data_IF_907661232005
#
_entry.id   IF_907661232005
#
_cell.length_a   1.000
_cell.length_b   1.000
_cell.length_c   1.000
_cell.angle_alpha   90.00
_cell.angle_beta   90.00
_cell.angle_gamma   90.00
#
_symmetry.space_group_name_H-M   'P 1'
#
loop_
_entity.id
_entity.type
_entity.pdbx_description
1 polymer ?
#
# COMPACT_ATOMS: atom_id res chain seq x y z
N UNK A 1 -27.31 28.49 -18.77
CA UNK A 1 -25.74 28.88 -18.49
C UNK A 1 -25.10 28.17 -17.88
N UNK A 2 -24.27 27.19 -18.26
CA UNK A 2 -23.86 26.02 -17.82
C UNK A 2 -21.51 26.40 -17.43
N UNK A 3 -21.94 26.64 -16.23
CA UNK A 3 -20.35 27.10 -15.84
C UNK A 3 -19.03 26.20 -16.51
N UNK A 4 -18.23 26.48 -17.01
CA UNK A 4 -17.46 25.87 -17.46
C UNK A 4 -15.69 25.99 -16.47
N UNK A 5 -16.43 25.88 -15.26
CA UNK A 5 -15.16 25.69 -14.49
C UNK A 5 -15.65 24.47 -13.29
N UNK A 6 -16.29 23.68 -13.46
CA UNK A 6 -16.34 23.04 -12.47
C UNK A 6 -15.07 21.38 -12.99
N UNK A 7 -13.81 21.71 -11.73
CA UNK A 7 -13.28 20.82 -12.22
C UNK A 7 -13.20 19.32 -11.63
N UNK A 8 -12.83 18.87 -11.99
CA UNK A 8 -13.13 16.96 -12.65
C UNK A 8 -12.76 16.81 -10.96
N UNK A 9 -14.43 16.70 -9.61
CA UNK A 9 -14.26 16.28 -8.69
C UNK A 9 -13.48 14.77 -8.38
N UNK A 10 -12.08 15.24 -7.63
CA UNK A 10 -10.92 14.47 -7.15
C UNK A 10 -12.43 13.64 -6.37
N UNK A 11 -12.56 12.25 -6.90
CA UNK A 11 -13.46 11.39 -6.36
C UNK A 11 -12.63 10.49 -5.07
N UNK A 12 -12.98 11.08 -4.00
CA UNK A 12 -12.30 11.21 -2.81
C UNK A 12 -12.70 8.95 -2.08
N UNK A 13 -11.95 8.64 -2.70
CA UNK A 13 -12.27 7.10 -2.71
C UNK A 13 -12.37 6.48 -1.83
N UNK A 14 -12.07 7.13 -0.46
CA UNK A 14 -11.55 7.29 1.13
C UNK A 14 -13.23 7.31 1.83
N UNK A 15 -13.96 7.65 1.30
CA UNK A 15 -15.74 7.78 1.72
C UNK A 15 -16.50 6.95 0.98
N UNK A 16 -16.04 6.03 -0.25
CA UNK A 16 -16.95 5.17 -0.95
C UNK A 16 -17.54 3.85 -0.10
N UNK A 17 -18.89 4.07 -0.27
CA UNK A 17 -19.10 2.71 0.25
C UNK A 17 -19.46 1.49 -0.72
N UNK A 18 -19.34 0.38 0.27
CA UNK A 18 -18.80 -0.96 -0.84
C UNK A 18 -19.88 -1.69 -1.92
N UNK A 19 -21.10 -0.71 -1.48
CA UNK A 19 -22.13 -1.07 -3.05
C UNK A 19 -21.68 0.67 -4.30
N UNK A 20 -21.14 1.42 -4.00
CA UNK A 20 -21.04 2.39 -5.06
C UNK A 20 -19.59 1.60 -5.69
N UNK A 21 -18.76 1.25 -5.21
CA UNK A 21 -17.65 0.43 -5.97
C UNK A 21 -18.43 -0.40 -6.71
N UNK A 22 -18.89 -1.35 -6.47
CA UNK A 22 -19.30 -2.50 -7.10
C UNK A 22 -20.55 -2.36 -8.62
N UNK A 23 -21.40 -0.86 -8.24
CA UNK A 23 -21.84 0.11 -9.37
C UNK A 23 -20.69 0.40 -10.48
N UNK A 24 -19.69 0.96 -9.82
CA UNK A 24 -18.53 1.78 -10.26
C UNK A 24 -18.03 0.84 -11.43
N UNK A 25 -17.33 -0.48 -11.06
CA UNK A 25 -17.17 -1.62 -11.35
C UNK A 25 -18.16 -2.19 -12.93
N UNK A 26 -19.52 -2.47 -12.22
CA UNK A 26 -20.27 -2.46 -13.62
C UNK A 26 -20.11 -1.95 -14.55
N UNK A 27 -19.95 -0.37 -14.76
CA UNK A 27 -19.96 0.49 -15.78
C UNK A 27 -18.55 0.62 -16.19
N UNK A 28 -17.28 -0.15 -15.36
CA UNK A 28 -16.34 0.02 -16.47
C UNK A 28 -15.90 -0.72 -17.33
N UNK A 29 -14.94 -0.38 -18.60
CA UNK A 29 -14.56 -1.50 -19.76
C UNK A 29 -13.76 -2.90 -19.15
N UNK A 30 -14.39 -3.62 -19.28
CA UNK A 30 -12.91 -4.45 -19.03
C UNK A 30 -11.58 -4.78 -18.81
N UNK A 31 -11.39 -3.77 -19.63
CA UNK A 31 -9.49 -3.22 -19.53
C UNK A 31 -9.32 -2.39 -18.15
N UNK A 32 -10.78 -1.57 -18.03
CA UNK A 32 -10.15 -1.01 -16.45
C UNK A 32 -10.79 -1.74 -15.59
N UNK A 33 -11.35 -2.31 -15.52
CA UNK A 33 -11.77 -3.70 -14.30
C UNK A 33 -10.02 -3.94 -13.94
N UNK A 34 -9.45 -4.89 -14.81
CA UNK A 34 -8.10 -5.30 -14.34
C UNK A 34 -7.43 -4.44 -14.42
N UNK A 35 -7.40 -3.03 -14.52
CA UNK A 35 -6.29 -1.94 -13.84
C UNK A 35 -6.44 -1.61 -12.75
N UNK A 36 -8.08 -1.49 -12.52
CA UNK A 36 -7.83 -1.20 -10.46
C UNK A 36 -8.03 -2.67 -9.90
N UNK A 37 -8.22 -3.77 -10.47
CA UNK A 37 -7.60 -5.17 -10.09
C UNK A 37 -6.38 -5.39 -9.29
N UNK A 38 -5.82 -4.81 -10.54
CA UNK A 38 -4.19 -5.02 -10.33
C UNK A 38 -3.62 -3.68 -9.26
N UNK A 39 -4.54 -2.88 -9.26
CA UNK A 39 -3.98 -1.53 -8.27
C UNK A 39 -4.01 -1.78 -7.10
N UNK A 40 -5.50 -2.73 -6.55
CA UNK A 40 -5.97 -3.41 -5.51
C UNK A 40 -5.03 -4.07 -4.97
N UNK A 41 -4.78 -5.00 -5.57
CA UNK A 41 -3.74 -6.50 -5.36
C UNK A 41 -2.45 -6.14 -4.89
N UNK A 42 -2.07 -4.57 -5.36
CA UNK A 42 -0.50 -4.21 -5.26
C UNK A 42 -0.37 -3.03 -3.74
N UNK A 43 -1.79 -2.25 -3.78
CA UNK A 43 -2.45 -1.99 -2.15
C UNK A 43 -2.36 -3.38 -1.22
N UNK A 44 -2.98 -4.13 -1.57
CA UNK A 44 -3.56 -5.28 -0.61
C UNK A 44 -1.89 -5.52 -0.29
N UNK A 45 -1.07 -6.17 -0.84
CA UNK A 45 -0.11 -6.47 -1.09
C UNK A 45 1.05 -5.77 -0.06
N UNK A 46 0.92 -4.44 -0.03
CA UNK A 46 1.44 -3.39 0.59
C UNK A 46 0.89 -3.07 2.36
N UNK A 47 -0.34 -3.88 2.53
CA UNK A 47 -1.04 -3.72 4.07
C UNK A 47 -0.58 -4.80 4.54
N UNK A 48 -1.01 -6.23 3.84
CA UNK A 48 0.11 -7.15 4.26
C UNK A 48 1.10 -7.41 4.65
N UNK A 49 1.69 -7.12 4.26
CA UNK A 49 3.34 -6.36 4.77
C UNK A 49 3.33 -5.32 6.17
N UNK A 50 2.59 -4.48 5.76
CA UNK A 50 2.61 -3.76 7.12
C UNK A 50 1.93 -4.17 8.50
N UNK A 51 1.01 -4.98 8.10
CA UNK A 51 -0.30 -6.40 9.23
C UNK A 51 0.56 -6.97 9.73
N UNK A 52 1.77 -7.67 8.91
CA UNK A 52 2.62 -8.73 9.35
C UNK A 52 3.52 -8.03 10.33
N UNK A 53 4.46 -6.46 9.62
CA UNK A 53 5.58 -5.83 10.44
C UNK A 53 4.83 -5.77 11.97
N UNK A 54 3.56 -5.10 11.84
CA UNK A 54 2.49 -5.08 13.33
C UNK A 54 2.81 -6.30 14.15
N UNK A 55 2.49 -6.94 13.74
CA UNK A 55 2.11 -8.50 14.40
C UNK A 55 3.44 -8.67 15.01
N UNK A 56 4.74 -8.94 14.21
CA UNK A 56 5.92 -9.46 14.72
C UNK A 56 6.63 -7.63 15.91
N UNK A 57 6.31 -6.86 15.42
CA UNK A 57 6.97 -5.39 16.49
C UNK A 57 5.58 -5.92 17.83
N UNK A 58 4.25 -6.19 18.02
CA UNK A 58 3.58 -6.74 18.91
C UNK A 58 4.33 -7.79 19.63
N UNK A 59 4.66 -8.85 18.77
CA UNK A 59 5.30 -10.31 19.41
C UNK A 59 6.34 -9.80 20.44
N UNK A 60 7.56 -9.01 19.70
CA UNK A 60 8.95 -8.75 20.01
C UNK A 60 8.49 -7.70 21.28
N UNK A 61 7.74 -7.07 21.19
CA UNK A 61 7.63 -5.95 22.27
C UNK A 61 7.08 -6.47 23.72
N UNK A 62 6.16 -7.53 23.64
CA UNK A 62 5.71 -8.39 24.57
C UNK A 62 6.63 -9.19 25.16
N UNK A 63 7.47 -9.88 24.45
CA UNK A 63 9.11 -10.88 24.98
C UNK A 63 9.96 -9.64 25.63
N UNK A 64 10.17 -8.94 25.29
CA UNK A 64 11.31 -7.91 25.39
C UNK A 64 10.53 -6.84 26.66
N UNK A 65 9.46 -7.50 27.40
CA UNK A 65 8.84 -6.08 28.35
C UNK A 65 9.05 -7.60 29.18
N UNK A 66 8.66 -8.80 28.81
CA UNK A 66 8.77 -9.61 30.12
C UNK A 66 9.80 -9.86 30.49
N UNK A 67 10.95 -10.05 29.30
CA UNK A 67 12.17 -10.15 30.16
C UNK A 67 12.99 -8.90 30.56
N UNK A 68 12.54 -7.89 30.06
CA UNK A 68 12.88 -6.63 31.07
C UNK A 68 12.18 -6.55 33.03
N UNK A 69 11.32 -7.17 32.96
CA UNK A 69 10.59 -7.07 33.79
C UNK A 69 11.29 -8.78 35.01
N UNK A 70 11.82 -10.18 34.21
CA UNK A 70 12.22 -10.79 34.77
C UNK A 70 13.96 -10.42 35.22
N UNK A 71 14.90 -9.29 34.59
CA UNK A 71 15.95 -8.84 34.99
C UNK A 71 15.87 -7.89 35.95
N UNK A 72 14.43 -6.79 36.05
CA UNK A 72 14.39 -5.73 37.23
C UNK A 72 14.42 -6.80 38.37
N UNK A 73 13.05 -7.75 38.55
CA UNK A 73 12.98 -8.63 39.47
C UNK A 73 14.27 -9.26 40.35
N UNK A 74 15.00 -9.50 39.56
CA UNK A 74 16.48 -10.14 40.00
C UNK A 74 17.79 -9.49 40.21
N UNK A 75 17.28 -8.09 40.38
CA UNK A 75 18.92 -6.81 40.59
C UNK A 75 18.24 -6.06 41.54
N UNK A 76 18.76 -5.91 42.76
CA UNK A 76 18.96 -4.80 43.84
C UNK A 76 19.66 -3.86 43.45
N UNK A 77 18.20 -2.87 42.43
CA UNK A 77 18.46 -1.57 41.95
C UNK A 77 17.72 -1.04 41.30
N UNK A 78 17.03 0.51 41.14
CA UNK A 78 16.25 0.72 40.26
C UNK A 78 16.59 0.79 38.89
N UNK A 79 16.85 -0.06 37.44
CA UNK A 79 17.76 -0.12 36.51
C UNK A 79 16.43 0.40 35.39
N UNK A 80 15.93 1.71 35.38
CA UNK A 80 14.87 2.61 34.93
C UNK A 80 15.29 2.02 33.41
N UNK A 81 16.33 2.18 32.93
CA UNK A 81 16.98 2.28 31.20
C UNK A 81 16.46 0.95 30.81
N UNK A 82 16.61 0.00 31.71
CA UNK A 82 15.96 -1.43 30.72
C UNK A 82 14.80 -1.06 30.26
N UNK A 83 13.76 -0.54 31.14
CA UNK A 83 12.64 -0.56 30.02
C UNK A 83 12.51 0.27 28.70
N UNK A 84 13.55 1.15 28.17
CA UNK A 84 13.72 1.46 27.06
C UNK A 84 14.38 0.86 26.22
N UNK A 85 14.60 -0.62 26.93
CA UNK A 85 15.53 -1.58 25.26
C UNK A 85 14.39 -2.19 24.78
N UNK A 86 13.09 -2.55 25.13
CA UNK A 86 12.11 -2.58 24.51
C UNK A 86 11.24 -1.76 23.30
N UNK A 87 11.14 0.12 23.70
CA UNK A 87 10.96 0.57 23.06
C UNK A 87 11.73 0.86 21.71
N UNK A 88 13.28 0.66 21.74
CA UNK A 88 14.10 1.24 21.07
C UNK A 88 14.62 -0.15 19.92
N UNK A 89 14.15 -1.24 20.28
CA UNK A 89 13.81 -2.82 19.73
C UNK A 89 12.88 -2.60 18.93
N UNK A 90 11.76 -2.32 19.20
CA UNK A 90 10.60 -2.53 18.68
C UNK A 90 10.63 -1.46 17.63
N UNK A 91 11.18 -0.59 18.02
CA UNK A 91 11.24 0.92 16.91
C UNK A 91 12.46 0.50 15.37
N UNK A 92 13.33 -0.26 16.00
CA UNK A 92 14.31 -1.16 15.30
C UNK A 92 13.90 -1.83 14.19
N UNK A 93 13.08 -2.55 14.49
CA UNK A 93 11.59 -3.93 13.63
C UNK A 93 10.92 -3.15 12.43
N UNK A 94 10.06 -2.07 13.43
CA UNK A 94 9.22 -1.10 12.22
C UNK A 94 10.11 -0.31 11.64
N UNK A 95 11.06 -0.19 11.61
CA UNK A 95 12.04 1.10 10.87
C UNK A 95 12.41 -0.08 9.46
N UNK A 96 12.49 -1.71 9.91
CA UNK A 96 13.45 -2.50 8.76
C UNK A 96 12.57 -2.76 8.19
N UNK A 97 11.42 -2.77 8.70
CA UNK A 97 9.88 -3.68 8.18
C UNK A 97 9.16 -2.46 7.12
N UNK A 98 9.15 -1.52 7.59
CA UNK A 98 8.67 -0.11 7.03
C UNK A 98 9.55 0.18 5.65
N UNK A 99 11.01 0.62 5.81
CA UNK A 99 11.74 0.03 4.59
C UNK A 99 11.61 -1.01 3.77
N UNK A 100 11.56 -2.52 4.11
CA UNK A 100 11.48 -3.72 3.45
C UNK A 100 9.53 -3.50 2.66
N UNK A 101 8.86 -3.01 3.64
CA UNK A 101 7.33 -2.49 2.73
C UNK A 101 7.48 -1.59 1.97
N UNK A 102 8.01 -0.29 1.67
CA UNK A 102 8.54 0.50 0.45
C UNK A 102 9.25 -0.37 -0.65
N UNK A 103 10.28 -1.06 -0.55
CA UNK A 103 11.50 -1.44 -0.97
C UNK A 103 9.74 -2.19 -1.87
N UNK A 104 9.34 -3.29 -1.15
CA UNK A 104 8.30 -4.43 -1.83
C UNK A 104 7.24 -3.36 -2.39
N UNK A 105 6.80 -2.31 -2.36
CA UNK A 105 5.90 -1.30 -2.92
C UNK A 105 6.11 -0.93 -3.93
N UNK A 106 7.33 -0.59 -4.05
CA UNK A 106 7.98 0.38 -5.31
C UNK A 106 8.40 -0.65 -6.58
N UNK A 107 8.45 -1.99 -6.16
CA UNK A 107 8.82 -2.79 -7.22
C UNK A 107 7.39 -3.63 -8.16
N UNK A 108 6.55 -3.12 -6.53
CA UNK A 108 4.82 -3.51 -7.97
C UNK A 108 4.41 -2.13 -8.19
N UNK A 109 4.86 -0.98 -7.58
CA UNK A 109 4.06 -0.02 -8.59
C UNK A 109 4.80 0.46 -10.10
N UNK A 110 6.28 0.17 -9.61
CA UNK A 110 7.35 0.69 -11.46
C UNK A 110 6.39 -0.65 -12.13
N UNK A 111 6.19 -1.61 -12.10
CA UNK A 111 5.62 -3.41 -13.33
C UNK A 111 4.40 -2.58 -13.26
N UNK A 112 2.96 -1.59 -12.62
CA UNK A 112 1.91 -1.36 -12.98
C UNK A 112 2.43 0.11 -13.94
N UNK A 113 3.20 0.33 -13.65
CA UNK A 113 3.52 2.02 -14.63
C UNK A 113 3.98 1.50 -15.97
N UNK A 114 4.63 0.57 -15.77
CA UNK A 114 5.04 -0.31 -17.15
C UNK A 114 3.97 -0.52 -17.77
N UNK A 115 3.13 -1.10 -17.14
CA UNK A 115 1.96 -2.15 -17.99
C UNK A 115 1.01 -0.94 -18.46
N UNK A 116 0.80 -0.26 -17.94
CA UNK A 116 0.14 1.24 -18.16
C UNK A 116 0.36 1.92 -19.22
N UNK A 117 1.94 2.19 -19.20
CA UNK A 117 2.62 2.70 -20.56
C UNK A 117 2.44 1.82 -21.67
N UNK A 118 2.64 0.83 -21.67
CA UNK A 118 2.24 -0.17 -22.70
C UNK A 118 0.73 0.09 -23.65
N UNK A 119 -0.14 -0.68 -22.24
CA UNK A 119 -1.02 -0.23 -23.21
C UNK A 119 -1.85 0.95 -23.08
N UNK A 120 -1.21 2.24 -22.79
CA UNK A 120 -1.30 3.62 -23.63
C UNK A 120 -0.78 3.49 -24.88
N UNK A 121 0.91 3.14 -24.84
CA UNK A 121 1.20 2.92 -26.37
C UNK A 121 0.50 1.94 -27.30
N UNK A 122 0.19 0.67 -27.07
CA UNK A 122 -0.82 -0.15 -27.58
C UNK A 122 -1.57 0.59 -28.19
N UNK A 123 -2.74 1.36 -27.36
CA UNK A 123 -3.72 2.21 -27.85
C UNK A 123 -3.83 3.30 -28.95
N UNK A 124 -2.32 3.70 -28.63
CA UNK A 124 -2.20 4.84 -29.24
C UNK A 124 -1.61 4.44 -30.96
N UNK A 125 -1.11 3.49 -30.81
CA UNK A 125 -0.96 2.28 -32.01
C UNK A 125 -1.87 1.94 -32.83
N UNK A 126 -2.90 1.70 -32.20
CA UNK A 126 -4.07 0.93 -32.97
C UNK A 126 -5.21 2.02 -33.03
N UNK A 127 -4.94 3.16 -32.51
CA UNK A 127 -5.86 4.31 -32.98
C UNK A 127 -5.24 5.09 -34.39
N UNK A 128 -3.58 4.87 -34.63
CA UNK A 128 -2.74 4.78 -36.23
C UNK A 128 -3.50 4.36 -36.49
N UNK A 129 -3.44 2.59 -36.56
CA UNK A 129 -3.37 1.48 -37.55
C UNK A 129 -5.45 1.76 -38.15
N UNK A 130 -6.09 2.33 -37.56
CA UNK A 130 -7.63 2.31 -37.90
C UNK A 130 -7.61 3.94 -39.07
N UNK A 131 -6.61 4.73 -38.72
CA UNK A 131 -6.72 6.08 -39.49
C UNK A 131 -6.08 6.47 -41.10
N UNK A 132 -5.33 4.68 -41.32
CA UNK A 132 -4.95 4.64 -42.31
C UNK A 132 -5.73 4.91 -43.40
N UNK A 133 -6.67 4.98 -44.70
CA UNK A 133 -7.42 4.45 -45.72
C UNK A 133 -6.43 3.45 -46.54
N UNK A 134 -7.47 2.39 -46.63
CA UNK A 134 -6.59 1.41 -47.84
C UNK A 134 -5.72 2.54 -49.12
N UNK A 135 -4.78 2.36 -49.18
CA UNK A 135 -4.67 2.40 -50.82
C UNK A 135 -5.33 1.65 -51.81
#
# INVERSE_FOLDING_TARGET
>A
MADPTAKPAELDLSKADEHDIARAVKQLKPEEALFFLAKLEAVIAKRKVQLTGYLVAFTVWLVATFLALAYYGTHDGFVGWIFLVPFALVGMILYAFGMWAEKVGNNTQVILDREAKAAEAKAATEAKNVTSPPK
#
